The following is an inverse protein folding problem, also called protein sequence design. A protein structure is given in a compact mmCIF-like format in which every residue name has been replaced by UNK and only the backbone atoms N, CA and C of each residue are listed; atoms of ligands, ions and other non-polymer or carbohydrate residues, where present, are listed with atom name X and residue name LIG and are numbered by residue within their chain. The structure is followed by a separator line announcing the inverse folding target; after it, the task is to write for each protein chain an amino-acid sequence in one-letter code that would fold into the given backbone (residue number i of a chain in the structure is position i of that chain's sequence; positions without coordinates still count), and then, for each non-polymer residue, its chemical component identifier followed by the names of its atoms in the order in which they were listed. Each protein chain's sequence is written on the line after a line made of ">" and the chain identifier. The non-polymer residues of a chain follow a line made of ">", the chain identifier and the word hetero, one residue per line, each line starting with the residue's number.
data_IF_232070162684
#
_entry.id   IF_232070162684
#
_cell.length_a   1.000
_cell.length_b   1.000
_cell.length_c   1.000
_cell.angle_alpha   90.00
_cell.angle_beta   90.00
_cell.angle_gamma   90.00
#
_symmetry.space_group_name_H-M   'P 1'
#
loop_
_entity.id
_entity.type
_entity.pdbx_description
1 polymer ?
#
# COMPACT_ATOMS: atom_id res chain seq x y z
N UNK A 1 6.15 2.44 -21.11
CA UNK A 1 4.79 2.84 -20.22
C UNK A 1 3.98 3.47 -20.98
N UNK A 2 2.76 3.02 -20.56
CA UNK A 2 1.31 3.68 -21.01
C UNK A 2 1.02 4.75 -20.62
N UNK A 3 0.50 5.51 -21.05
CA UNK A 3 0.15 6.94 -20.71
C UNK A 3 -1.20 6.05 -19.50
N UNK A 4 -2.30 4.80 -20.01
CA UNK A 4 -3.07 4.51 -19.02
C UNK A 4 -2.52 4.34 -17.59
N UNK A 5 -1.66 3.23 -17.89
CA UNK A 5 -0.86 2.41 -16.69
C UNK A 5 -0.46 3.82 -15.86
N UNK A 6 0.06 4.93 -16.28
CA UNK A 6 0.52 6.28 -15.19
C UNK A 6 -0.46 6.52 -14.63
N UNK A 7 -1.62 6.73 -14.67
CA UNK A 7 -3.05 6.91 -14.41
C UNK A 7 -3.80 6.21 -13.63
N UNK A 8 -4.05 5.13 -13.88
CA UNK A 8 -4.32 3.62 -12.66
C UNK A 8 -2.97 4.21 -11.64
N UNK A 9 -1.76 3.89 -11.71
CA UNK A 9 -0.98 4.16 -10.90
C UNK A 9 -1.02 5.61 -9.64
N UNK A 10 -1.39 6.63 -10.55
CA UNK A 10 -1.82 7.60 -9.71
C UNK A 10 -3.43 7.62 -9.24
N UNK A 11 -4.19 7.00 -9.57
CA UNK A 11 -5.67 6.28 -8.99
C UNK A 11 -5.17 5.54 -7.62
N UNK A 12 -4.42 4.66 -7.49
CA UNK A 12 -4.26 3.33 -6.91
C UNK A 12 -3.22 4.09 -5.44
N UNK A 13 -2.10 4.96 -6.17
CA UNK A 13 -1.43 6.13 -5.29
C UNK A 13 -2.87 7.24 -4.47
N UNK A 14 -3.55 7.52 -5.21
CA UNK A 14 -4.76 8.60 -4.18
C UNK A 14 -5.51 7.72 -3.19
N UNK A 15 -5.47 6.52 -3.87
CA UNK A 15 -6.34 6.05 -2.80
C UNK A 15 -5.69 5.18 -1.20
N UNK A 16 -4.52 5.07 -1.50
CA UNK A 16 -3.92 4.74 -0.81
C UNK A 16 -3.33 5.86 0.45
N UNK A 17 -3.61 7.11 -0.41
CA UNK A 17 -3.37 8.20 0.38
C UNK A 17 -4.58 8.93 1.63
N UNK A 18 -5.54 8.75 0.67
CA UNK A 18 -6.65 9.18 1.18
C UNK A 18 -7.63 7.85 2.09
N UNK A 19 -6.73 6.79 2.11
CA UNK A 19 -6.68 5.62 3.46
C UNK A 19 -6.06 6.17 4.49
N UNK A 20 -4.72 6.76 4.64
CA UNK A 20 -3.94 7.12 5.48
C UNK A 20 -4.23 8.37 6.08
N UNK A 21 -5.04 9.19 4.89
CA UNK A 21 -5.39 10.87 5.20
C UNK A 21 -6.25 10.19 6.56
N UNK A 22 -7.10 9.98 5.82
CA UNK A 22 -8.50 9.38 7.16
C UNK A 22 -8.29 8.76 7.64
N UNK A 23 -7.34 7.91 7.97
CA UNK A 23 -7.01 7.44 9.29
C UNK A 23 -6.28 8.29 10.71
N UNK A 24 -5.49 9.17 9.87
CA UNK A 24 -4.77 9.90 10.36
C UNK A 24 -5.66 11.15 11.20
N UNK A 25 -6.92 11.77 10.44
CA UNK A 25 -7.65 12.74 10.66
C UNK A 25 -8.52 11.87 11.92
N UNK A 26 -9.05 10.79 11.67
CA UNK A 26 -9.88 9.83 13.14
C UNK A 26 -8.77 9.78 14.15
N UNK A 27 -7.71 9.68 14.00
CA UNK A 27 -6.78 9.66 15.32
C UNK A 27 -6.61 10.60 16.16
N UNK A 28 -6.57 12.28 15.40
CA UNK A 28 -6.51 13.05 15.50
C UNK A 28 -8.33 13.79 16.49
N UNK A 29 -9.45 13.57 15.41
CA UNK A 29 -10.14 14.05 16.12
C UNK A 29 -11.20 12.85 16.67
N UNK A 30 -10.72 11.78 17.47
CA UNK A 30 -11.99 11.05 17.90
C UNK A 30 -10.60 9.98 19.46
N UNK A 31 -9.33 10.55 18.79
CA UNK A 31 -7.93 10.31 20.34
C UNK A 31 -8.44 8.49 20.65
N UNK A 32 -8.04 8.40 21.71
CA UNK A 32 -8.63 7.21 22.54
C UNK A 32 -10.01 6.73 22.37
N UNK A 33 -11.03 7.15 22.18
CA UNK A 33 -12.07 6.39 21.77
C UNK A 33 -12.30 5.94 20.40
N UNK A 34 -11.18 5.74 19.80
CA UNK A 34 -11.00 5.14 18.45
C UNK A 34 -10.42 3.70 18.85
N UNK A 35 -9.81 3.45 20.20
CA UNK A 35 -9.68 2.15 20.49
C UNK A 35 -10.93 1.15 20.81
N UNK A 36 -12.17 2.00 21.93
CA UNK A 36 -13.34 1.65 22.05
C UNK A 36 -13.81 1.18 21.32
N UNK A 37 -14.34 1.59 20.42
CA UNK A 37 -14.82 1.26 18.70
C UNK A 37 -14.11 0.13 17.82
N UNK A 38 -12.80 0.16 18.29
CA UNK A 38 -12.04 -0.81 17.14
C UNK A 38 -12.64 -2.05 17.81
N UNK A 39 -13.13 -2.81 16.66
CA UNK A 39 -13.52 -4.37 16.61
C UNK A 39 -12.18 -5.01 17.27
N UNK A 40 -12.44 -5.83 18.07
CA UNK A 40 -11.32 -6.85 18.68
C UNK A 40 -10.90 -7.75 16.91
N UNK A 41 -9.85 -7.28 16.58
CA UNK A 41 -9.19 -8.12 15.32
C UNK A 41 -9.14 -7.37 14.07
N UNK A 42 -9.73 -5.60 13.76
CA UNK A 42 -9.09 -4.87 13.01
C UNK A 42 -8.03 -3.88 13.16
N UNK A 43 -6.71 -4.42 13.57
CA UNK A 43 -5.76 -3.59 14.18
C UNK A 43 -5.66 -2.23 13.32
N UNK A 44 -5.75 -1.29 13.89
CA UNK A 44 -5.16 -0.45 13.06
C UNK A 44 -3.83 0.12 12.54
N UNK A 45 -2.95 -0.74 12.86
CA UNK A 45 -1.83 -1.25 11.89
C UNK A 45 -2.24 -1.79 10.59
N UNK A 46 -2.96 -2.79 10.60
CA UNK A 46 -3.56 -3.30 9.69
C UNK A 46 -3.64 -2.60 8.37
N UNK A 47 -4.68 -1.30 9.39
CA UNK A 47 -5.26 -0.29 7.83
C UNK A 47 -3.91 0.47 7.18
N UNK A 48 -3.10 0.61 8.04
CA UNK A 48 -1.69 1.36 7.72
C UNK A 48 -1.16 0.74 7.04
N UNK A 49 -0.77 -0.49 6.99
CA UNK A 49 -0.57 -1.64 6.10
C UNK A 49 -0.70 -1.34 4.73
N UNK A 50 -2.13 -1.55 4.85
CA UNK A 50 -2.93 -1.72 3.28
C UNK A 50 -2.57 -0.81 3.09
N UNK A 51 -2.65 0.80 3.21
CA UNK A 51 -2.63 1.88 2.84
C UNK A 51 -1.26 2.18 2.12
N UNK A 52 -0.56 2.19 3.10
CA UNK A 52 1.32 2.52 2.32
C UNK A 52 1.30 1.05 1.51
N UNK A 53 0.89 -0.32 1.36
CA UNK A 53 1.51 -1.19 0.54
C UNK A 53 0.43 -0.58 -0.38
N UNK A 54 -0.64 -0.20 -0.75
CA UNK A 54 -1.67 0.99 -2.17
C UNK A 54 -0.66 1.73 -2.31
N UNK A 55 -0.06 2.89 -1.82
CA UNK A 55 0.49 3.75 -2.07
C UNK A 55 1.78 3.27 -2.86
N UNK A 56 3.06 2.76 -2.19
CA UNK A 56 4.32 1.78 -2.28
C UNK A 56 4.19 1.27 -4.22
N UNK A 57 2.59 0.11 -4.33
CA UNK A 57 2.06 -0.21 -5.16
C UNK A 57 1.70 0.41 -6.84
N UNK A 58 0.75 1.55 -6.00
CA UNK A 58 0.60 2.85 -6.78
C UNK A 58 1.83 3.65 -7.56
N UNK A 59 2.62 3.88 -6.77
CA UNK A 59 3.97 4.40 -7.22
C UNK A 59 4.65 3.37 -8.13
N UNK A 60 4.97 2.49 -8.05
CA UNK A 60 5.55 1.67 -8.39
C UNK A 60 4.70 1.32 -9.83
N UNK A 61 3.77 1.26 -10.00
CA UNK A 61 2.84 0.97 -11.36
C UNK A 61 3.40 2.43 -12.13
N UNK A 62 2.99 3.23 -11.30
CA UNK A 62 2.76 4.64 -11.83
C UNK A 62 4.73 5.20 -12.82
N UNK A 63 5.56 4.62 -12.06
CA UNK A 63 7.13 5.02 -12.44
C UNK A 63 6.94 3.84 -12.94
N UNK A 64 6.20 2.75 -13.76
CA UNK A 64 6.44 1.34 -14.44
C UNK A 64 7.33 0.41 -14.15
N UNK A 65 7.72 0.56 -12.94
CA UNK A 65 8.83 -0.30 -11.97
C UNK A 65 8.18 -0.89 -11.57
N UNK A 66 6.48 -1.39 -11.62
CA UNK A 66 5.94 -2.39 -10.74
C UNK A 66 6.30 -4.04 -11.66
N UNK A 67 6.46 -3.76 -12.65
CA UNK A 67 6.77 -5.40 -13.49
C UNK A 67 8.14 -5.86 -13.21
N UNK A 68 9.06 -4.92 -13.12
CA UNK A 68 10.62 -5.12 -12.40
C UNK A 68 10.72 -5.48 -11.27
N UNK A 69 10.17 -4.97 -10.41
CA UNK A 69 9.71 -5.34 -8.73
C UNK A 69 9.29 -7.00 -8.64
N UNK A 70 7.76 -6.87 -9.10
CA UNK A 70 7.02 -8.19 -9.33
C UNK A 70 7.94 -9.18 -9.90
N UNK A 71 8.68 -9.43 -11.04
CA UNK A 71 9.96 -9.98 -11.28
C UNK A 71 10.62 -10.44 -10.54
N UNK A 72 11.81 -9.58 -9.79
CA UNK A 72 12.35 -9.72 -8.62
C UNK A 72 11.71 -10.30 -7.62
N UNK A 73 10.90 -10.33 -7.45
CA UNK A 73 10.24 -10.30 -6.08
C UNK A 73 9.70 -12.02 -6.06
N UNK A 74 9.00 -12.07 -7.52
CA UNK A 74 9.10 -13.78 -8.11
C UNK A 74 10.04 -14.43 -7.86
N UNK A 75 10.91 -13.94 -8.76
CA UNK A 75 12.82 -14.66 -8.75
C UNK A 75 13.03 -15.33 -6.84
N UNK A 76 13.42 -13.98 -6.53
CA UNK A 76 13.46 -13.84 -5.13
C UNK A 76 12.93 -15.06 -4.22
N UNK A 77 11.44 -14.95 -4.10
CA UNK A 77 10.67 -15.29 -3.45
C UNK A 77 10.31 -17.44 -4.01
N UNK A 78 10.49 -17.54 -5.85
CA UNK A 78 9.98 -18.98 -6.02
C UNK A 78 10.97 -19.57 -7.01
N UNK A 79 12.66 -18.63 -6.79
CA UNK A 79 13.76 -19.07 -7.27
C UNK A 79 15.08 -18.17 -6.51
N UNK A 80 15.00 -19.06 -5.27
CA UNK A 80 15.65 -18.67 -4.81
C UNK A 80 17.02 -19.08 -5.77
N UNK A 81 17.87 -18.21 -5.46
CA UNK A 81 19.32 -18.94 -6.71
C UNK A 81 19.75 -19.81 -5.74
N UNK A 82 19.98 -20.70 -6.14
CA UNK A 82 20.81 -21.77 -5.82
C UNK A 82 21.60 -21.35 -6.60
N UNK A 83 23.14 -21.16 -5.44
CA UNK A 83 24.48 -20.50 -6.20
C UNK A 83 24.93 -19.18 -6.48
N UNK A 84 24.86 -18.52 -5.58
CA UNK A 84 26.36 -18.23 -5.39
C UNK A 84 26.86 -17.90 -4.49
#
# INVERSE_FOLDING_TARGET
>A
MTFGSFIIGLVLFGIGFTMLWKRQMWHEYLGDLGMYFDKPGSSWLTWEMVGSVLMFAGFMYGVGLFQAFVTKLLQGFFFPTIGM
#
